data_IF_661401126853
#
_entry.id   IF_661401126853
#
_cell.length_a   1.000
_cell.length_b   1.000
_cell.length_c   1.000
_cell.angle_alpha   90.00
_cell.angle_beta   90.00
_cell.angle_gamma   90.00
#
_symmetry.space_group_name_H-M   'P 1'
#
loop_
_entity.id
_entity.type
_entity.pdbx_description
1 polymer ?
#
# COMPACT_ATOMS: atom_id res chain seq x y z
N UNK A 1 -0.94 25.58 -27.02
CA UNK A 1 -2.27 26.02 -26.81
C UNK A 1 -2.14 27.77 -26.88
N UNK A 2 -3.05 28.24 -26.93
CA UNK A 2 -3.39 29.69 -27.18
C UNK A 2 -3.37 30.28 -25.70
N UNK A 3 -2.53 31.16 -25.28
CA UNK A 3 -2.49 32.14 -23.88
C UNK A 3 -3.48 33.04 -23.77
N UNK A 4 -4.25 32.71 -22.77
CA UNK A 4 -5.22 34.37 -22.48
C UNK A 4 -4.28 34.68 -21.23
N UNK A 5 -5.41 35.93 -20.87
CA UNK A 5 -5.07 36.80 -19.52
C UNK A 5 -5.45 35.26 -18.53
N UNK A 6 -4.51 35.21 -17.38
CA UNK A 6 -5.21 34.37 -16.50
C UNK A 6 -6.42 34.92 -15.94
N UNK A 7 -7.51 34.29 -15.45
CA UNK A 7 -8.97 34.17 -15.11
C UNK A 7 -8.88 34.39 -13.94
N UNK A 8 -7.68 33.75 -13.05
CA UNK A 8 -7.83 33.91 -11.73
C UNK A 8 -6.04 33.62 -10.77
N UNK A 9 -6.57 34.25 -9.69
CA UNK A 9 -4.94 34.10 -8.98
C UNK A 9 -5.13 33.63 -7.78
N UNK A 10 -4.12 32.19 -7.50
CA UNK A 10 -4.24 31.50 -6.25
C UNK A 10 -2.89 31.27 -5.38
N UNK A 11 -3.07 30.89 -4.46
CA UNK A 11 -1.90 30.95 -3.51
C UNK A 11 -0.75 29.48 -4.02
N UNK A 12 -1.84 28.60 -3.89
CA UNK A 12 -1.54 27.35 -4.54
C UNK A 12 -2.53 26.70 -5.88
N UNK A 13 -2.00 26.19 -6.51
CA UNK A 13 -2.79 25.28 -7.60
C UNK A 13 -2.40 24.05 -7.49
N UNK A 14 -3.16 22.79 -6.94
CA UNK A 14 -2.66 21.53 -6.91
C UNK A 14 -3.28 20.87 -8.32
N UNK A 15 -2.27 20.22 -9.31
CA UNK A 15 -2.45 19.60 -10.30
C UNK A 15 -2.73 17.84 -9.98
N UNK A 16 -3.91 17.34 -9.52
CA UNK A 16 -4.32 16.04 -9.35
C UNK A 16 -5.15 15.87 -7.79
N UNK A 17 -6.51 15.92 -7.86
CA UNK A 17 -7.30 15.54 -6.68
C UNK A 17 -7.26 14.01 -6.10
N UNK A 18 -5.84 13.59 -6.11
CA UNK A 18 -5.64 11.82 -5.53
C UNK A 18 -5.28 12.26 -3.82
N UNK A 19 -5.10 11.23 -3.60
CA UNK A 19 -4.88 11.39 -1.72
C UNK A 19 -3.80 12.61 -1.46
N UNK A 20 -2.22 12.29 -2.39
CA UNK A 20 -1.53 13.14 -2.40
C UNK A 20 -1.88 14.75 -2.72
N UNK A 21 -2.71 15.16 -3.50
CA UNK A 21 -3.06 16.37 -3.96
C UNK A 21 -3.81 17.07 -2.70
N UNK A 22 -4.87 16.20 -2.56
CA UNK A 22 -5.60 16.65 -1.31
C UNK A 22 -4.61 17.18 -0.30
N UNK A 23 -3.93 15.91 0.24
CA UNK A 23 -3.06 16.14 1.16
C UNK A 23 -1.99 17.18 1.18
N UNK A 24 -1.51 17.62 -0.08
CA UNK A 24 -0.73 18.95 0.03
C UNK A 24 -1.75 20.56 0.07
N UNK A 25 -2.82 20.27 -0.24
CA UNK A 25 -4.00 21.33 0.28
C UNK A 25 -4.46 21.50 1.27
N UNK A 26 -4.44 20.24 2.32
CA UNK A 26 -4.88 20.28 3.30
C UNK A 26 -3.42 20.92 4.56
N UNK A 27 -1.93 20.37 4.17
CA UNK A 27 -0.92 21.23 4.71
C UNK A 27 -0.98 22.14 4.39
N UNK A 28 -1.20 22.50 3.45
CA UNK A 28 -1.03 24.47 2.78
C UNK A 28 -1.98 25.23 3.57
N UNK A 29 -3.13 24.96 3.44
CA UNK A 29 -4.33 25.36 4.63
C UNK A 29 -4.05 25.75 5.70
N UNK A 30 -3.53 24.46 6.21
CA UNK A 30 -3.14 24.27 7.67
C UNK A 30 -1.85 25.18 7.83
N UNK A 31 -1.00 25.54 7.22
CA UNK A 31 -0.22 26.56 7.75
C UNK A 31 -0.45 28.00 7.15
N UNK A 32 -1.48 28.23 6.09
CA UNK A 32 -2.07 29.85 5.78
C UNK A 32 -3.14 29.32 5.67
N UNK A 33 -4.37 29.72 7.12
CA UNK A 33 -5.48 29.12 6.83
C UNK A 33 -6.42 30.80 5.72
N UNK A 34 -5.72 31.42 5.40
CA UNK A 34 -6.30 32.57 4.69
C UNK A 34 -6.23 32.09 2.68
N UNK A 35 -5.14 30.83 2.46
CA UNK A 35 -4.50 30.78 1.24
C UNK A 35 -5.89 30.68 0.59
N UNK A 36 -5.59 31.14 -0.85
CA UNK A 36 -6.81 30.50 -1.84
C UNK A 36 -5.80 29.54 -2.54
N UNK A 37 -6.57 28.64 -2.87
CA UNK A 37 -6.76 26.95 -3.11
C UNK A 37 -7.18 26.85 -4.18
N UNK A 38 -6.71 26.02 -5.36
CA UNK A 38 -7.87 25.40 -6.64
C UNK A 38 -6.55 24.05 -6.60
N UNK A 39 -7.88 23.28 -6.69
CA UNK A 39 -7.01 21.73 -7.07
C UNK A 39 -8.01 21.28 -7.95
N UNK A 40 -7.04 20.73 -9.23
CA UNK A 40 -7.84 20.32 -10.46
C UNK A 40 -7.26 18.82 -10.68
N UNK A 41 -8.54 18.50 -10.88
CA UNK A 41 -8.56 16.84 -11.36
C UNK A 41 -9.11 16.68 -13.20
N UNK A 42 -8.37 15.74 -13.72
CA UNK A 42 -9.41 15.54 -15.08
C UNK A 42 -10.53 14.73 -14.79
N UNK A 43 -10.70 13.98 -14.05
CA UNK A 43 -11.62 12.62 -13.95
C UNK A 43 -13.10 13.83 -13.24
N UNK A 44 -14.01 12.91 -13.32
CA UNK A 44 -15.03 12.92 -12.96
C UNK A 44 -15.92 13.63 -11.21
N UNK A 45 -14.91 12.75 -10.87
CA UNK A 45 -14.28 12.26 -8.94
C UNK A 45 -13.04 12.59 -8.75
N UNK A 46 -12.55 13.06 -7.47
CA UNK A 46 -11.57 13.43 -6.60
C UNK A 46 -11.00 12.02 -5.94
N UNK A 47 -9.91 11.55 -5.52
CA UNK A 47 -9.64 10.47 -4.91
C UNK A 47 -8.10 9.78 -6.00
N UNK A 48 -8.20 10.06 -6.78
CA UNK A 48 -7.18 9.29 -7.98
C UNK A 48 -7.18 7.90 -7.60
N UNK A 49 -6.70 7.32 -7.67
CA UNK A 49 -6.48 5.48 -7.35
C UNK A 49 -7.51 4.76 -5.87
N UNK A 50 -7.52 6.07 -5.29
CA UNK A 50 -8.24 6.22 -3.88
C UNK A 50 -10.04 6.01 -4.26
N UNK A 51 -10.55 5.59 -5.62
CA UNK A 51 -11.85 5.22 -6.16
C UNK A 51 -12.60 4.28 -5.27
N UNK A 52 -13.61 4.40 -5.39
CA UNK A 52 -14.82 3.47 -4.80
C UNK A 52 -16.14 3.16 -6.18
N UNK A 53 -16.15 1.66 -5.72
CA UNK A 53 -16.82 1.53 -6.67
C UNK A 53 -18.82 0.95 -5.82
N UNK A 54 -19.51 1.41 -6.70
CA UNK A 54 -20.58 1.59 -6.46
C UNK A 54 -21.59 0.61 -6.95
N UNK A 55 -22.48 -0.42 -6.71
CA UNK A 55 -23.17 -1.20 -7.60
C UNK A 55 -24.56 -1.17 -6.76
N UNK A 56 -25.54 -0.97 -7.60
CA UNK A 56 -27.16 -1.00 -7.27
C UNK A 56 -27.72 -3.12 -7.89
N UNK A 57 -27.55 -3.11 -6.65
CA UNK A 57 -28.44 -4.91 -6.37
C UNK A 57 -29.36 -5.32 -5.82
N UNK A 58 -30.96 -5.22 -6.72
CA UNK A 58 -32.00 -5.20 -5.94
C UNK A 58 -32.52 -4.20 -5.33
N UNK A 59 -32.30 -2.98 -5.65
CA UNK A 59 -32.22 -1.90 -5.00
C UNK A 59 -31.96 -1.44 -3.98
N UNK A 60 -30.23 -1.82 -3.68
CA UNK A 60 -29.15 -1.77 -2.58
C UNK A 60 -28.39 -1.55 -3.46
N UNK A 61 -27.71 -0.32 -2.49
CA UNK A 61 -26.24 -0.22 -3.06
C UNK A 61 -25.30 -0.59 -2.14
N UNK A 62 -24.49 -1.46 -2.93
CA UNK A 62 -23.57 -1.93 -2.38
C UNK A 62 -22.34 -1.42 -2.85
N UNK A 63 -21.31 -1.46 -1.89
CA UNK A 63 -19.97 -0.33 -1.98
C UNK A 63 -18.99 -1.29 -2.21
N UNK A 64 -17.75 -1.09 -2.60
CA UNK A 64 -16.66 -2.49 -2.54
C UNK A 64 -15.32 -0.93 -2.70
N UNK A 65 -14.10 -1.52 -2.26
CA UNK A 65 -12.89 -0.78 -2.82
C UNK A 65 -13.17 -0.69 -4.70
N UNK A 66 -11.86 0.16 -5.03
CA UNK A 66 -11.46 0.19 -6.62
C UNK A 66 -10.32 0.08 -6.07
N UNK A 67 -9.05 1.24 -6.65
CA UNK A 67 -7.72 0.65 -6.94
C UNK A 67 -6.81 0.69 -5.21
N UNK A 68 -7.40 1.04 -4.49
CA UNK A 68 -6.41 1.12 -3.64
C UNK A 68 -7.37 0.55 -2.14
N UNK A 69 -7.18 -0.55 -1.28
CA UNK A 69 -7.72 -1.05 -0.32
C UNK A 69 -7.31 -0.70 1.01
N UNK A 70 -5.65 -0.34 1.56
CA UNK A 70 -5.36 -0.51 2.78
C UNK A 70 -4.66 0.84 3.24
N UNK A 71 -4.85 0.56 4.55
CA UNK A 71 -4.25 1.73 5.41
C UNK A 71 -3.30 -0.18 6.08
N UNK A 72 -2.30 -0.03 5.75
CA UNK A 72 -1.19 -1.16 6.02
C UNK A 72 -0.21 -0.22 7.21
N UNK A 73 -0.22 -0.97 8.06
CA UNK A 73 0.85 -1.21 9.06
C UNK A 73 0.91 0.53 9.35
N UNK A 74 -0.28 1.06 10.22
CA UNK A 74 0.22 2.79 10.43
C UNK A 74 0.75 3.24 11.37
N UNK A 75 1.38 2.30 12.06
CA UNK A 75 2.29 2.46 13.45
C UNK A 75 3.60 2.46 13.04
N UNK A 76 4.02 1.97 11.64
CA UNK A 76 5.46 2.17 11.01
C UNK A 76 4.77 3.34 9.94
N UNK A 77 4.55 4.14 9.98
CA UNK A 77 4.29 5.48 9.23
C UNK A 77 4.82 6.44 9.29
N UNK A 78 5.50 7.63 8.81
CA UNK A 78 6.06 8.65 9.48
C UNK A 78 5.22 9.85 9.88
N UNK A 79 5.62 10.43 10.65
CA UNK A 79 5.01 11.61 11.57
C UNK A 79 3.90 12.06 10.59
N UNK A 80 4.47 12.56 9.88
CA UNK A 80 3.46 13.70 8.89
C UNK A 80 2.38 12.61 8.17
N UNK A 81 2.78 11.68 8.25
CA UNK A 81 1.12 10.43 7.74
C UNK A 81 0.30 10.18 8.81
N UNK A 82 0.98 9.75 9.77
CA UNK A 82 0.20 9.71 11.30
C UNK A 82 -0.39 11.04 11.47
N UNK A 83 -0.11 12.50 11.56
CA UNK A 83 -0.59 13.64 11.68
C UNK A 83 -1.71 13.76 10.65
N UNK A 84 -1.26 13.51 9.52
CA UNK A 84 -2.23 13.83 8.69
C UNK A 84 -3.71 12.88 8.85
N UNK A 85 -3.53 11.30 9.19
CA UNK A 85 -4.72 10.46 9.92
C UNK A 85 -5.36 11.10 11.13
N UNK A 86 -4.52 11.60 11.84
CA UNK A 86 -5.27 12.00 12.84
C UNK A 86 -6.22 13.49 12.55
N UNK A 87 -5.72 14.20 11.67
CA UNK A 87 -6.21 15.91 10.95
C UNK A 87 -7.34 15.68 10.61
N UNK A 88 -7.44 14.20 9.79
CA UNK A 88 -9.06 14.12 8.77
C UNK A 88 -9.35 13.23 9.82
N UNK A 89 -9.36 13.03 11.12
CA UNK A 89 -10.22 11.89 12.27
C UNK A 89 -10.06 10.78 11.94
N UNK A 90 -9.37 10.18 11.43
CA UNK A 90 -9.11 8.56 11.22
C UNK A 90 -8.77 7.75 12.63
N UNK A 91 -9.49 7.44 13.41
CA UNK A 91 -8.88 6.43 14.70
C UNK A 91 -8.06 5.04 14.26
N UNK A 92 -6.84 4.81 14.25
CA UNK A 92 -6.34 4.16 13.71
C UNK A 92 -7.15 2.43 14.59
N UNK A 93 -7.44 2.57 16.20
CA UNK A 93 -7.19 2.08 17.04
C UNK A 93 -8.75 1.19 16.76
N UNK A 94 -9.66 1.96 16.25
CA UNK A 94 -10.85 1.71 16.00
C UNK A 94 -11.41 0.34 14.99
N UNK A 95 -10.47 0.05 14.54
CA UNK A 95 -10.32 -0.62 13.17
C UNK A 95 -10.19 -1.96 13.69
N UNK A 96 -9.79 -2.08 15.15
CA UNK A 96 -9.28 -3.83 16.23
C UNK A 96 -10.95 -3.92 16.19
N UNK A 97 -11.90 -2.78 16.83
CA UNK A 97 -13.51 -3.34 16.90
C UNK A 97 -14.23 -3.77 15.64
N UNK A 98 -13.77 -3.57 14.25
CA UNK A 98 -14.34 -3.79 13.11
C UNK A 98 -14.03 -5.02 12.33
N UNK A 99 -13.35 -5.77 12.50
CA UNK A 99 -12.71 -7.09 12.28
C UNK A 99 -13.01 -7.78 13.46
N UNK A 100 -12.77 -9.35 13.36
CA UNK A 100 -12.65 -10.20 14.01
C UNK A 100 -11.34 -11.25 14.11
N UNK A 101 -10.79 -10.72 15.19
CA UNK A 101 -9.30 -11.21 14.97
C UNK A 101 -8.88 -12.62 15.25
N UNK A 102 -10.20 -13.59 15.68
CA UNK A 102 -9.83 -14.95 16.23
C UNK A 102 -10.70 -15.88 14.51
N UNK A 103 -11.24 -15.01 13.67
CA UNK A 103 -11.75 -15.81 12.69
C UNK A 103 -11.00 -16.98 11.81
N UNK A 104 -10.11 -17.06 11.51
CA UNK A 104 -9.10 -17.90 11.18
C UNK A 104 -9.02 -18.54 11.90
N UNK A 105 -8.74 -18.62 13.33
CA UNK A 105 -8.34 -19.41 13.85
C UNK A 105 -9.65 -20.21 14.74
N UNK A 106 -10.85 -19.36 14.62
CA UNK A 106 -11.69 -19.74 14.95
C UNK A 106 -12.88 -21.02 14.35
N UNK A 107 -11.98 -20.89 13.10
CA UNK A 107 -12.46 -21.61 11.86
C UNK A 107 -11.62 -22.95 11.57
N UNK A 108 -10.52 -23.06 12.76
CA UNK A 108 -8.97 -23.65 12.28
C UNK A 108 -8.48 -23.44 10.73
N UNK A 109 -8.27 -22.20 10.41
CA UNK A 109 -7.66 -21.79 8.73
C UNK A 109 -6.35 -21.93 9.55
N UNK A 110 -5.56 -22.27 8.38
CA UNK A 110 -4.37 -21.78 8.14
C UNK A 110 -3.63 -21.26 6.62
N UNK A 111 -2.21 -20.78 6.63
CA UNK A 111 -1.61 -21.06 5.40
C UNK A 111 -1.66 -22.25 4.72
N UNK A 112 -1.71 -22.94 3.62
CA UNK A 112 -1.53 -23.92 2.38
C UNK A 112 -0.82 -23.61 1.49
N UNK A 113 0.38 -24.40 1.08
CA UNK A 113 0.99 -24.75 -0.12
C UNK A 113 0.07 -25.54 -1.04
N UNK A 114 -0.37 -25.51 -2.18
CA UNK A 114 -1.00 -26.24 -2.88
C UNK A 114 0.53 -26.47 -4.13
N UNK A 115 0.19 -27.88 -4.42
CA UNK A 115 1.84 -28.61 -5.18
C UNK A 115 1.07 -29.33 -6.17
N UNK A 116 1.14 -28.35 -7.51
CA UNK A 116 0.91 -29.64 -8.53
C UNK A 116 1.79 -30.39 -9.57
N UNK A 117 0.90 -31.53 -9.81
CA UNK A 117 1.66 -32.22 -10.25
C UNK A 117 2.97 -32.66 -11.47
N UNK A 118 2.61 -31.61 -12.39
CA UNK A 118 3.68 -30.88 -13.63
C UNK A 118 4.93 -30.57 -12.66
N UNK A 119 5.03 -29.97 -11.87
CA UNK A 119 6.19 -29.62 -11.14
C UNK A 119 7.04 -30.55 -10.09
N UNK A 120 6.19 -31.21 -9.37
CA UNK A 120 6.23 -32.03 -8.34
C UNK A 120 5.40 -34.08 -8.23
N UNK A 121 4.77 -33.86 -9.31
CA UNK A 121 5.24 -35.17 -9.92
C UNK A 121 3.61 -35.55 -9.23
N UNK A 122 3.37 -34.79 -7.81
CA UNK A 122 2.20 -35.17 -7.27
C UNK A 122 1.48 -34.04 -6.84
N UNK A 123 -0.08 -34.16 -6.95
CA UNK A 123 -0.77 -33.24 -6.29
C UNK A 123 -1.11 -32.99 -5.28
N UNK A 124 -0.79 -32.20 -4.29
CA UNK A 124 -1.12 -32.09 -2.70
C UNK A 124 -1.60 -30.45 -2.42
N UNK A 125 -1.97 -30.46 -0.94
CA UNK A 125 -2.29 -29.46 -0.76
C UNK A 125 -1.89 -29.75 0.85
N UNK A 126 -0.78 -28.96 1.11
CA UNK A 126 0.32 -29.06 2.03
C UNK A 126 -0.19 -27.79 2.95
N UNK A 127 -0.44 -28.02 4.11
CA UNK A 127 -1.73 -27.22 5.45
C UNK A 127 -0.29 -26.56 6.18
N UNK A 128 -0.32 -25.24 7.09
CA UNK A 128 0.41 -24.87 8.29
C UNK A 128 1.23 -24.41 7.55
N UNK A 129 1.85 -23.93 6.51
CA UNK A 129 3.27 -22.80 6.17
C UNK A 129 3.26 -21.87 6.93
N UNK A 130 4.45 -21.48 7.26
CA UNK A 130 4.78 -20.45 8.26
C UNK A 130 4.04 -20.67 9.84
N UNK A 131 3.22 -21.61 9.88
CA UNK A 131 3.15 -21.71 11.31
C UNK A 131 2.99 -23.35 11.75
N UNK A 132 3.84 -24.08 11.02
CA UNK A 132 4.13 -24.98 11.51
C UNK A 132 5.86 -25.52 11.72
N UNK A 133 6.61 -26.21 12.72
CA UNK A 133 8.03 -26.09 12.70
C UNK A 133 8.17 -26.64 10.89
N UNK A 134 9.44 -26.30 10.38
CA UNK A 134 9.66 -26.40 8.98
C UNK A 134 9.87 -27.65 8.73
N UNK A 135 10.65 -28.42 9.64
CA UNK A 135 10.94 -30.11 9.67
C UNK A 135 9.24 -31.06 9.02
N UNK A 136 8.14 -30.97 9.87
CA UNK A 136 7.18 -31.29 9.94
C UNK A 136 6.68 -30.47 8.40
N UNK A 137 6.15 -29.28 8.16
CA UNK A 137 5.77 -28.92 6.77
C UNK A 137 6.62 -29.58 5.91
N UNK A 138 8.37 -29.52 5.99
CA UNK A 138 8.50 -30.07 4.94
C UNK A 138 8.51 -31.57 4.52
N UNK A 139 8.37 -32.56 5.71
CA UNK A 139 8.09 -34.01 5.57
C UNK A 139 7.23 -34.09 4.95
N UNK A 140 5.34 -33.34 5.09
CA UNK A 140 4.15 -33.44 4.41
C UNK A 140 3.98 -33.08 3.21
N UNK A 141 5.30 -32.55 2.32
CA UNK A 141 5.52 -31.69 1.13
C UNK A 141 5.71 -33.23 -0.11
N UNK A 142 5.28 -32.86 -1.52
CA UNK A 142 5.49 -33.53 -2.37
C UNK A 142 7.13 -33.83 -2.71
N UNK A 143 8.08 -33.18 -2.23
CA UNK A 143 9.44 -32.95 -2.67
C UNK A 143 10.35 -33.97 -2.52
N UNK A 144 11.15 -34.06 -3.38
CA UNK A 144 12.03 -35.11 -2.85
C UNK A 144 13.40 -34.73 -1.68
N UNK A 145 13.75 -36.28 -1.12
CA UNK A 145 14.37 -35.61 -0.06
C UNK A 145 15.32 -34.51 0.72
N UNK A 146 16.21 -34.63 -0.84
CA UNK A 146 16.99 -33.50 -0.79
C UNK A 146 16.59 -32.14 -0.86
N UNK A 147 15.07 -32.23 -1.71
CA UNK A 147 14.57 -30.82 -1.63
C UNK A 147 13.62 -30.64 -0.25
N UNK A 148 13.57 -31.03 0.16
CA UNK A 148 12.80 -31.15 1.67
C UNK A 148 13.75 -30.80 3.00
N UNK A 149 15.27 -31.37 2.91
CA UNK A 149 16.35 -30.85 3.62
C UNK A 149 16.66 -29.69 3.16
N UNK A 150 16.65 -29.06 2.11
CA UNK A 150 17.46 -27.73 1.69
C UNK A 150 16.39 -26.65 1.89
N UNK A 151 14.69 -26.87 1.90
CA UNK A 151 14.31 -26.16 2.27
C UNK A 151 13.86 -25.87 3.88
N UNK A 152 14.20 -27.02 4.87
CA UNK A 152 14.23 -26.67 6.37
C UNK A 152 15.35 -25.66 6.39
N UNK A 153 16.63 -26.23 5.75
CA UNK A 153 17.64 -25.28 5.53
C UNK A 153 18.18 -24.25 5.61
N UNK A 154 16.93 -23.89 4.60
CA UNK A 154 17.03 -22.60 3.75
C UNK A 154 16.24 -21.28 4.58
N UNK A 155 15.04 -21.63 5.69
CA UNK A 155 14.34 -21.15 6.22
C UNK A 155 14.99 -21.11 8.29
N UNK A 156 16.38 -22.06 8.30
CA UNK A 156 16.84 -21.31 9.34
C UNK A 156 17.56 -20.01 9.23
N UNK A 157 16.90 -19.24 10.26
CA UNK A 157 17.26 -17.96 10.77
C UNK A 157 18.85 -17.97 11.38
N UNK A 158 19.49 -18.96 11.40
CA UNK A 158 20.56 -18.72 12.21
C UNK A 158 22.36 -19.28 11.22
N UNK A 159 21.70 -19.29 9.80
CA UNK A 159 22.53 -19.82 8.91
C UNK A 159 22.83 -18.89 8.39
N UNK A 160 24.33 -18.33 8.16
CA UNK A 160 24.97 -17.00 7.72
C UNK A 160 25.46 -17.61 5.98
N UNK A 161 24.54 -17.05 4.91
CA UNK A 161 24.85 -17.56 3.85
C UNK A 161 25.70 -16.64 2.93
N UNK A 162 26.17 -15.28 3.59
CA UNK A 162 27.05 -15.02 2.89
C UNK A 162 28.03 -14.02 4.28
N UNK A 163 28.76 -15.33 5.12
CA UNK A 163 30.03 -14.94 5.56
C UNK A 163 31.10 -14.23 5.50
N UNK A 164 31.42 -13.82 6.59
CA UNK A 164 32.89 -12.45 6.07
C UNK A 164 32.14 -11.64 5.52
N UNK A 165 31.17 -11.19 5.03
CA UNK A 165 30.67 -9.79 4.70
C UNK A 165 30.26 -9.23 5.61
N UNK A 166 30.49 -7.82 5.58
CA UNK A 166 29.44 -6.67 6.37
C UNK A 166 28.48 -6.67 6.10
N UNK A 167 27.48 -5.87 7.10
CA UNK A 167 26.31 -5.67 6.46
C UNK A 167 26.40 -4.73 5.02
N UNK A 168 26.98 -3.70 5.15
CA UNK A 168 26.80 -2.78 3.82
C UNK A 168 26.97 -3.66 2.63
N UNK A 169 27.90 -4.44 2.68
CA UNK A 169 27.97 -5.79 1.89
C UNK A 169 27.58 -6.58 1.37
N UNK A 170 26.64 -7.12 2.32
CA UNK A 170 25.33 -7.53 2.13
C UNK A 170 24.27 -7.31 1.44
N UNK A 171 24.30 -5.73 2.19
CA UNK A 171 22.97 -4.89 1.27
C UNK A 171 23.04 -4.42 0.12
N UNK A 172 24.08 -4.39 -0.46
CA UNK A 172 25.09 -3.94 -1.71
C UNK A 172 24.95 -5.53 -2.85
N UNK A 173 25.31 -6.33 -2.13
CA UNK A 173 25.31 -7.59 -2.82
C UNK A 173 23.50 -7.65 -3.15
N UNK A 174 22.82 -7.98 -2.09
CA UNK A 174 21.24 -8.20 -2.07
C UNK A 174 20.24 -7.60 -2.67
N UNK A 175 20.78 -6.22 -3.25
CA UNK A 175 20.21 -5.22 -3.84
C UNK A 175 20.53 -5.30 -5.51
N UNK A 176 21.20 -6.04 -5.76
CA UNK A 176 21.61 -6.41 -7.05
C UNK A 176 21.71 -7.72 -7.58
N UNK A 177 21.09 -8.63 -6.61
CA UNK A 177 20.33 -10.00 -7.49
C UNK A 177 19.40 -10.78 -6.74
N UNK A 178 18.76 -10.96 -7.81
CA UNK A 178 17.39 -11.87 -7.55
C UNK A 178 17.30 -12.73 -6.28
N UNK A 179 15.93 -13.00 -5.51
CA UNK A 179 15.96 -13.87 -4.62
C UNK A 179 16.11 -15.21 -4.84
N UNK A 180 15.43 -15.43 -6.59
CA UNK A 180 16.05 -16.84 -6.89
C UNK A 180 17.60 -17.26 -7.05
N UNK A 181 17.85 -15.75 -7.38
CA UNK A 181 19.86 -16.11 -7.49
C UNK A 181 20.32 -16.13 -6.37
N UNK A 182 19.86 -15.80 -4.89
CA UNK A 182 20.09 -15.61 -3.71
C UNK A 182 20.20 -17.02 -3.57
N UNK A 183 19.14 -17.36 -3.29
CA UNK A 183 18.62 -19.50 -3.05
C UNK A 183 19.77 -20.07 -3.78
N UNK A 184 19.32 -19.89 -5.13
CA UNK A 184 20.30 -20.77 -6.04
C UNK A 184 22.18 -20.94 -5.93
N UNK A 185 22.61 -19.66 -5.63
CA UNK A 185 24.09 -19.60 -5.96
C UNK A 185 24.27 -19.60 -4.38
N UNK A 186 23.80 -19.03 -3.63
CA UNK A 186 24.54 -18.85 -2.20
C UNK A 186 23.62 -19.91 -1.35
N UNK A 187 22.43 -19.80 -1.28
CA UNK A 187 21.96 -20.84 -0.05
C UNK A 187 21.93 -22.12 -0.69
N UNK A 188 22.03 -22.70 -2.01
CA UNK A 188 22.22 -23.80 -2.95
C UNK A 188 20.97 -24.64 -2.87
N UNK A 189 19.97 -24.14 -2.85
CA UNK A 189 18.87 -25.23 -2.67
C UNK A 189 18.50 -25.81 -4.17
N UNK A 190 17.90 -27.25 -3.83
CA UNK A 190 17.18 -27.67 -5.01
C UNK A 190 15.85 -27.22 -5.77
N UNK A 191 16.08 -27.41 -6.90
CA UNK A 191 15.30 -26.72 -7.77
C UNK A 191 13.86 -26.08 -7.53
N UNK A 192 13.54 -27.84 -6.61
CA UNK A 192 11.96 -28.19 -6.76
C UNK A 192 11.53 -26.77 -5.67
N UNK A 193 12.58 -26.43 -5.02
CA UNK A 193 12.45 -25.39 -3.26
C UNK A 193 12.18 -24.07 -4.13
N UNK A 194 13.35 -23.87 -5.41
CA UNK A 194 13.21 -22.63 -6.13
C UNK A 194 11.91 -22.48 -6.69
N UNK A 195 11.17 -23.45 -7.50
CA UNK A 195 9.97 -23.49 -8.54
C UNK A 195 8.49 -22.93 -6.88
N UNK A 196 9.14 -23.46 -5.72
CA UNK A 196 8.29 -22.97 -5.16
C UNK A 196 8.29 -21.77 -4.16
N UNK A 197 9.04 -21.01 -4.91
CA UNK A 197 9.15 -19.73 -4.26
C UNK A 197 8.85 -18.75 -5.66
N UNK A 198 9.28 -19.22 -6.70
CA UNK A 198 9.11 -18.67 -7.96
C UNK A 198 7.93 -17.42 -8.26
N UNK A 199 6.75 -17.86 -7.73
CA UNK A 199 5.64 -17.48 -7.85
C UNK A 199 5.26 -16.59 -6.70
N UNK A 200 5.82 -16.36 -5.56
CA UNK A 200 5.67 -15.61 -4.32
C UNK A 200 5.26 -14.38 -4.64
N UNK A 201 6.19 -13.65 -5.14
CA UNK A 201 5.68 -12.16 -5.52
C UNK A 201 5.35 -12.08 -6.52
N UNK A 202 4.35 -12.79 -7.12
CA UNK A 202 3.16 -12.18 -8.52
C UNK A 202 2.51 -11.52 -7.74
N UNK A 203 1.50 -11.94 -6.53
CA UNK A 203 0.56 -11.11 -6.33
C UNK A 203 1.00 -9.52 -5.71
N UNK A 204 1.83 -9.34 -5.31
CA UNK A 204 2.41 -8.38 -4.45
C UNK A 204 3.51 -7.98 -5.44
N UNK A 205 4.50 -7.96 -6.02
CA UNK A 205 5.09 -7.19 -6.84
C UNK A 205 5.09 -7.65 -8.17
N UNK A 206 3.83 -8.07 -8.58
CA UNK A 206 3.79 -8.68 -10.45
C UNK A 206 4.86 -9.03 -10.96
N UNK A 207 5.73 -9.77 -10.31
CA UNK A 207 6.95 -10.41 -11.00
C UNK A 207 7.36 -11.76 -10.00
N UNK A 208 7.90 -12.81 -11.01
CA UNK A 208 8.31 -13.62 -10.23
C UNK A 208 9.66 -13.70 -9.20
N UNK A 209 10.08 -14.35 -8.10
CA UNK A 209 11.06 -13.67 -7.49
C UNK A 209 12.73 -14.00 -8.22
N UNK A 210 12.81 -14.53 -9.94
CA UNK A 210 13.32 -14.00 -10.45
C UNK A 210 13.75 -12.62 -10.70
N UNK A 211 13.47 -11.66 -10.84
CA UNK A 211 13.14 -10.10 -10.70
C UNK A 211 13.16 -9.85 -9.46
N UNK A 212 12.58 -9.87 -8.49
CA UNK A 212 12.20 -9.65 -7.22
C UNK A 212 13.83 -9.28 -6.34
N UNK A 213 14.32 -8.29 -6.45
CA UNK A 213 16.06 -7.93 -5.17
C UNK A 213 16.04 -8.42 -4.00
N UNK A 214 16.65 -9.62 -3.69
CA UNK A 214 17.09 -10.90 -2.88
C UNK A 214 16.75 -9.87 -1.08
N UNK A 215 17.00 -8.65 -1.55
CA UNK A 215 17.17 -7.64 -0.19
C UNK A 215 15.94 -7.06 0.33
N UNK A 216 14.54 -7.09 -0.70
CA UNK A 216 13.49 -7.34 -0.35
C UNK A 216 12.79 -8.49 0.24
N UNK A 217 12.66 -9.43 0.43
CA UNK A 217 12.79 -10.85 0.74
C UNK A 217 13.24 -10.64 1.68
N UNK A 218 14.75 -10.93 1.87
CA UNK A 218 15.70 -11.13 3.31
C UNK A 218 15.43 -9.90 4.29
N UNK A 219 15.53 -8.57 4.51
CA UNK A 219 14.92 -7.82 4.59
C UNK A 219 13.32 -7.78 5.50
N UNK A 220 12.40 -8.17 4.84
CA UNK A 220 11.23 -8.27 5.42
C UNK A 220 10.62 -9.64 6.23
N UNK A 221 11.66 -9.96 7.12
CA UNK A 221 11.43 -11.32 7.97
C UNK A 221 10.88 -12.51 7.57
N UNK A 222 9.91 -12.82 6.32
CA UNK A 222 9.14 -13.78 6.06
C UNK A 222 9.99 -14.63 5.10
N UNK A 223 11.18 -14.44 4.60
CA UNK A 223 12.23 -14.88 4.11
C UNK A 223 12.88 -15.75 4.73
N UNK A 224 13.09 -15.91 5.75
CA UNK A 224 13.89 -16.64 6.81
C UNK A 224 15.56 -15.54 6.60
N UNK A 225 15.53 -15.24 7.29
CA UNK A 225 16.13 -13.80 7.60
C UNK A 225 17.95 -13.81 6.86
N UNK A 226 18.48 -13.14 7.47
CA UNK A 226 19.64 -13.23 7.11
C UNK A 226 21.12 -12.88 8.33
N UNK A 227 21.70 -13.45 9.00
CA UNK A 227 22.16 -13.26 9.79
C UNK A 227 23.26 -12.03 9.85
N UNK A 228 23.27 -10.85 10.76
CA UNK A 228 23.75 -9.46 10.48
C UNK A 228 23.24 -8.67 9.54
N UNK A 229 22.07 -9.18 8.99
CA UNK A 229 21.41 -8.16 8.14
C UNK A 229 19.81 -7.84 9.18
N UNK A 230 20.20 -6.82 10.03
CA UNK A 230 19.38 -5.99 10.58
C UNK A 230 18.65 -4.91 9.72
N UNK A 231 17.31 -4.76 9.85
CA UNK A 231 16.78 -3.71 9.06
C UNK A 231 17.34 -2.21 9.27
N UNK A 232 17.04 -2.16 8.11
CA UNK A 232 18.07 -0.56 7.36
C UNK A 232 16.92 0.60 7.64
N UNK A 233 15.56 -0.15 7.96
CA UNK A 233 14.28 1.08 8.46
C UNK A 233 14.01 0.31 9.97
N UNK A 234 14.41 0.68 10.98
CA UNK A 234 13.31 0.39 12.13
C UNK A 234 12.11 0.96 11.59
N UNK A 235 11.23 0.38 11.21
CA UNK A 235 9.93 0.71 11.53
C UNK A 235 9.17 0.37 13.02
N UNK A 236 9.38 1.44 14.15
CA UNK A 236 8.69 1.28 14.92
C UNK A 236 7.36 0.63 14.80
N UNK A 237 6.64 -0.84 15.66
CA UNK A 237 5.72 -1.50 15.18
C UNK A 237 5.88 -2.17 13.64
N UNK A 238 6.82 -2.80 13.74
CA UNK A 238 7.16 -3.52 12.41
C UNK A 238 5.66 -4.50 11.86
N UNK A 239 6.10 -4.97 10.52
CA UNK A 239 4.77 -5.89 10.26
C UNK A 239 4.24 -6.80 11.50
N UNK A 240 5.11 -6.84 12.54
CA UNK A 240 4.65 -8.11 13.32
C UNK A 240 4.27 -7.79 14.85
N UNK A 241 3.55 -6.13 14.31
CA UNK A 241 2.71 -5.56 15.84
C UNK A 241 1.52 -5.04 15.51
N UNK A 242 1.04 -5.33 14.12
CA UNK A 242 -0.50 -5.38 13.90
C UNK A 242 -0.65 -5.82 13.50
N UNK A 243 -1.55 -7.15 13.70
CA UNK A 243 -2.38 -8.56 13.91
C UNK A 243 -2.44 -8.06 12.39
N UNK A 244 -3.59 -7.04 11.59
CA UNK A 244 -4.44 -6.76 10.48
C UNK A 244 -4.21 -5.46 9.46
N UNK A 245 -4.20 -5.59 8.04
CA UNK A 245 -4.34 -4.23 7.18
C UNK A 245 -5.55 -4.05 7.42
N UNK A 246 -5.93 -2.43 8.02
CA UNK A 246 -6.71 -2.06 7.98
C UNK A 246 -7.40 -1.01 6.84
N UNK A 247 -8.76 -1.73 6.84
CA UNK A 247 -9.52 -0.93 5.77
C UNK A 247 -10.55 -0.21 5.70
N UNK A 248 -11.26 0.59 4.97
CA UNK A 248 -12.60 0.83 5.35
C UNK A 248 -13.39 0.17 3.82
N UNK A 249 -14.97 0.18 4.60
CA UNK A 249 -15.28 -1.11 3.01
C UNK A 249 -14.96 -0.91 1.97
N UNK A 250 -14.90 0.65 1.50
CA UNK A 250 -14.67 1.22 0.66
C UNK A 250 -12.94 1.54 -0.35
N UNK A 251 -12.29 1.13 0.84
CA UNK A 251 -10.84 1.30 1.11
C UNK A 251 -10.54 2.57 1.11
N UNK A 252 -9.41 3.28 0.75
CA UNK A 252 -8.74 4.63 0.90
C UNK A 252 -10.01 5.39 0.02
N UNK A 253 -10.73 5.15 -0.50
CA UNK A 253 -11.67 6.15 -0.99
C UNK A 253 -12.25 7.20 0.05
N UNK A 254 -12.51 6.12 1.50
CA UNK A 254 -12.74 7.24 2.30
C UNK A 254 -11.79 7.92 3.53
N UNK A 255 -10.69 7.29 2.87
CA UNK A 255 -9.47 8.56 3.37
C UNK A 255 -9.62 9.86 2.90
N UNK A 256 -9.82 10.09 1.10
CA UNK A 256 -9.74 10.82 0.01
C UNK A 256 -11.49 11.43 0.62
N UNK A 257 -12.42 11.16 0.62
CA UNK A 257 -13.80 11.78 1.34
C UNK A 257 -13.43 12.45 2.29
N UNK A 258 -12.96 11.91 3.85
CA UNK A 258 -12.19 12.46 4.82
C UNK A 258 -11.61 14.02 4.47
N UNK A 259 -10.16 13.70 3.85
CA UNK A 259 -9.58 14.96 3.10
C UNK A 259 -10.73 15.75 2.65
N UNK A 260 -11.51 15.40 1.79
CA UNK A 260 -12.88 16.54 1.00
C UNK A 260 -13.37 16.87 2.22
N UNK A 261 -14.18 16.55 3.35
CA UNK A 261 -14.54 17.17 4.47
C UNK A 261 -13.75 17.83 5.28
N UNK A 262 -12.42 17.13 5.03
CA UNK A 262 -11.23 18.71 5.92
C UNK A 262 -11.53 19.98 5.05
N UNK A 263 -11.55 19.62 3.84
CA UNK A 263 -10.93 20.76 3.38
C UNK A 263 -12.36 21.64 2.94
N UNK A 264 -13.80 21.12 2.82
CA UNK A 264 -14.95 21.67 2.60
C UNK A 264 -15.64 20.81 3.04
N UNK A 265 -15.94 21.49 4.51
CA UNK A 265 -16.61 20.47 5.11
C UNK A 265 -18.52 20.22 4.91
N UNK A 266 -18.82 21.61 3.75
CA UNK A 266 -20.09 21.30 3.68
C UNK A 266 -20.14 20.65 2.19
N UNK A 267 -19.22 19.87 1.36
CA UNK A 267 -19.26 18.83 0.63
C UNK A 267 -19.83 17.20 0.91
N UNK A 268 -19.13 16.98 2.13
CA UNK A 268 -19.28 15.35 2.88
C UNK A 268 -19.80 15.88 4.49
N UNK A 269 -21.26 15.90 4.34
CA UNK A 269 -21.84 15.91 5.91
C UNK A 269 -21.04 14.44 6.88
N UNK A 270 -21.69 14.98 8.13
CA UNK A 270 -21.11 14.14 8.65
C UNK A 270 -20.02 14.24 9.96
N UNK A 271 -19.48 13.58 11.08
CA UNK A 271 -18.72 13.68 11.97
C UNK A 271 -17.52 12.78 12.43
N UNK A 272 -17.42 11.56 11.89
CA UNK A 272 -17.01 10.94 12.69
C UNK A 272 -16.32 9.78 10.75
N UNK A 273 -15.28 8.97 11.24
CA UNK A 273 -14.42 8.41 9.95
C UNK A 273 -15.52 7.06 9.33
N UNK A 274 -16.78 6.44 10.32
CA UNK A 274 -17.54 6.02 9.80
C UNK A 274 -18.52 6.36 8.58
N UNK A 275 -19.00 7.13 9.26
CA UNK A 275 -20.41 7.93 8.83
C UNK A 275 -19.88 8.51 6.83
N UNK A 276 -18.35 8.49 6.85
CA UNK A 276 -18.02 9.23 5.77
C UNK A 276 -18.23 7.64 4.63
N UNK A 277 -18.21 6.47 5.22
CA UNK A 277 -18.37 5.69 3.70
C UNK A 277 -19.95 5.95 2.98
N UNK A 278 -21.12 6.19 3.97
CA UNK A 278 -22.22 6.05 3.50
C UNK A 278 -22.75 7.67 3.28
N UNK A 279 -21.93 8.50 3.56
CA UNK A 279 -22.62 10.19 3.77
C UNK A 279 -22.73 10.21 2.12
N UNK A 280 -23.49 10.83 1.59
CA UNK A 280 -24.08 11.69 0.76
C UNK A 280 -23.12 12.73 0.27
N UNK A 281 -22.51 12.57 -0.97
CA UNK A 281 -21.33 14.08 -1.10
C UNK A 281 -22.27 15.11 -2.22
N UNK A 282 -22.01 16.14 -1.62
CA UNK A 282 -22.75 17.30 -2.23
C UNK A 282 -21.44 17.65 -3.46
N UNK A 283 -21.68 17.54 -4.52
CA UNK A 283 -20.37 17.74 -5.65
C UNK A 283 -20.45 19.34 -6.08
N UNK A 284 -22.16 20.31 -6.04
CA UNK A 284 -22.06 20.92 -6.15
C UNK A 284 -20.93 22.41 -5.12
N UNK A 285 -20.72 21.77 -4.12
CA UNK A 285 -19.63 22.21 -3.42
C UNK A 285 -18.69 22.44 -3.69
N UNK A 286 -18.14 21.44 -4.31
CA UNK A 286 -16.54 21.24 -4.37
C UNK A 286 -15.69 22.91 -5.16
N UNK A 287 -16.89 23.11 -6.38
CA UNK A 287 -15.55 24.32 -6.55
C UNK A 287 -17.32 25.83 -6.79
N UNK A 288 -17.21 26.53 -5.59
CA UNK A 288 -18.19 27.50 -5.71
C UNK A 288 -17.27 29.12 -5.74
N UNK A 289 -17.98 29.91 -6.44
CA UNK A 289 -17.85 30.96 -7.22
C UNK A 289 -17.27 31.87 -5.64
N UNK A 290 -16.24 32.50 -5.37
CA UNK A 290 -15.68 33.23 -4.33
C UNK A 290 -15.00 32.21 -3.17
N UNK A 291 -14.98 31.11 -3.31
CA UNK A 291 -14.78 30.24 -2.22
C UNK A 291 -12.88 30.26 -2.16
N UNK A 292 -12.53 29.99 -1.14
CA UNK A 292 -10.85 30.57 -0.83
C UNK A 292 -10.14 28.96 -1.50
N UNK A 293 -11.14 28.30 -1.05
CA UNK A 293 -11.01 26.61 -1.78
C UNK A 293 -11.77 26.05 -2.56
N UNK A 294 -11.15 25.26 -3.71
CA UNK A 294 -12.34 24.77 -4.49
C UNK A 294 -11.26 23.58 -5.17
N UNK A 295 -12.66 22.60 -5.47
CA UNK A 295 -12.04 21.41 -6.03
C UNK A 295 -12.68 20.96 -7.64
N UNK A 296 -11.89 21.55 -8.51
CA UNK A 296 -12.51 21.29 -9.49
C UNK A 296 -12.32 20.40 -10.64
N UNK A 297 -13.19 19.27 -11.02
CA UNK A 297 -13.39 18.13 -11.70
C UNK A 297 -13.30 18.42 -13.14
N UNK A 298 -12.84 17.28 -13.42
CA UNK A 298 -13.09 17.75 -15.31
C UNK A 298 -12.13 18.19 -15.84
N UNK A 299 -11.22 19.00 -15.49
CA UNK A 299 -10.14 19.92 -15.87
C UNK A 299 -8.85 19.61 -15.69
N UNK A 300 -8.82 19.31 -17.01
CA UNK A 300 -7.54 18.76 -17.67
C UNK A 300 -6.39 19.59 -17.55
N UNK A 301 -5.26 19.87 -16.87
CA UNK A 301 -4.03 20.35 -16.80
C UNK A 301 -3.14 20.05 -18.12
N UNK A 302 -3.01 21.58 -19.51
CA UNK A 302 -2.35 21.05 -20.37
C UNK A 302 -0.69 21.24 -20.08
N UNK A 303 -0.55 22.63 -19.40
CA UNK A 303 0.55 23.25 -19.49
C UNK A 303 0.99 23.60 -17.90
N UNK A 304 2.04 23.75 -17.28
CA UNK A 304 2.32 24.70 -16.14
C UNK A 304 3.81 25.15 -16.61
N UNK A 305 3.93 26.04 -16.68
CA UNK A 305 5.32 27.49 -16.47
C UNK A 305 5.22 28.68 -15.66
N UNK A 306 6.29 28.80 -16.00
CA UNK A 306 6.69 30.11 -14.88
C UNK A 306 6.73 31.47 -16.00
N UNK A 307 6.34 32.21 -15.25
CA UNK A 307 5.95 34.05 -15.72
C UNK A 307 7.32 34.09 -15.63
N UNK A 308 7.59 35.30 -16.42
CA UNK A 308 8.38 35.77 -17.37
C UNK A 308 9.38 36.25 -16.41
N UNK A 309 8.88 36.70 -15.18
CA UNK A 309 9.76 37.54 -14.00
C UNK A 309 10.09 35.74 -12.88
N UNK A 310 9.49 35.19 -13.17
CA UNK A 310 10.03 33.86 -12.47
C UNK A 310 9.41 33.83 -10.87
N UNK A 311 7.99 34.73 -10.57
CA UNK A 311 7.59 34.78 -9.30
C UNK A 311 6.60 33.96 -9.21
N UNK A 312 5.65 33.61 -10.53
CA UNK A 312 4.72 32.76 -10.20
C UNK A 312 4.59 31.70 -11.47
N UNK A 313 3.49 30.87 -11.43
CA UNK A 313 3.41 29.35 -12.52
C UNK A 313 2.19 29.94 -13.08
N UNK A 314 1.88 30.27 -14.46
CA UNK A 314 0.70 30.02 -15.02
C UNK A 314 0.11 28.41 -15.55
N UNK A 315 -0.65 27.93 -15.17
CA UNK A 315 -1.87 26.75 -15.28
C UNK A 315 -2.45 26.82 -15.96
N UNK A 316 -2.13 25.87 -17.37
CA UNK A 316 -3.55 25.78 -18.38
C UNK A 316 -4.59 24.49 -18.37
N UNK A 317 -5.39 25.05 -18.01
CA UNK A 317 -6.76 23.43 -18.09
C UNK A 317 -7.66 23.77 -19.02
#
# INVERSE_FOLDING_TARGET
WPKGDPEQEYDLVVVGGGISGLSAAHFFRKNDPSARILVLDNHDDFGGHAKRNEFQVNGETRIGYGGTESIDTPSGYADVSKELLKDIGIDVERFYDYYDQELYNSLNLSYAIAYDSETYGERKLVRGYGSRPWEEFAADTPMSERAKADLVRAFNAEVDYLPGMSREEKIGLLSKISYRTYLRDYVRVDEQVLEMYQRWGMSFWCVGMDEVPAIYILGYSDGGGLPGLEYTVKREGGRGSEPYIFHFPDGNASVARLLVRRLIPEALPGSTMEDSVTARLDYTRLDQEGADLSIRLNSTVVNVEHTADSRAVDVTY
#
